data_IF_135856580444
#
_entry.id   IF_135856580444
#
_cell.length_a   1.000
_cell.length_b   1.000
_cell.length_c   1.000
_cell.angle_alpha   90.00
_cell.angle_beta   90.00
_cell.angle_gamma   90.00
#
_symmetry.space_group_name_H-M   'P 1'
#
loop_
_entity.id
_entity.type
_entity.pdbx_description
1 polymer ?
#
# COMPACT_ATOMS: atom_id res chain seq x y z
N UNK A 1 3.13 -6.74 5.57
CA UNK A 1 3.04 -6.28 4.55
C UNK A 1 4.53 -6.06 3.66
N UNK A 2 4.63 -6.43 2.38
CA UNK A 2 6.43 -6.16 2.29
C UNK A 2 6.89 -5.00 1.85
N UNK A 3 7.95 -4.36 1.83
CA UNK A 3 8.34 -3.05 1.66
C UNK A 3 7.97 -2.74 0.37
N UNK A 4 8.17 -3.65 -0.80
CA UNK A 4 7.95 -3.34 -1.95
C UNK A 4 6.13 -2.90 -2.12
N UNK A 5 5.51 -3.62 -1.51
CA UNK A 5 3.99 -3.36 -1.99
C UNK A 5 3.74 -1.81 -1.65
N UNK A 6 4.13 -1.11 -0.60
CA UNK A 6 4.06 -0.28 0.07
C UNK A 6 4.90 0.84 -1.16
N UNK A 7 6.00 0.47 -1.00
CA UNK A 7 6.50 1.54 -2.67
C UNK A 7 5.89 1.97 -3.49
N UNK A 8 4.27 1.06 -3.92
CA UNK A 8 3.53 1.16 -4.69
C UNK A 8 2.05 1.59 -4.11
N UNK A 9 2.15 1.55 -2.91
CA UNK A 9 1.01 2.11 -2.45
C UNK A 9 0.80 3.70 -2.13
N UNK A 10 -0.04 4.54 -2.61
CA UNK A 10 -0.52 6.35 -1.81
C UNK A 10 -1.70 6.35 -0.93
N UNK A 11 -1.73 7.32 -0.87
CA UNK A 11 -2.89 7.19 0.29
C UNK A 11 -4.27 6.81 -0.14
N UNK A 12 -5.43 6.51 -0.53
CA UNK A 12 -6.69 6.60 -0.67
C UNK A 12 -7.93 7.34 -0.71
N UNK A 13 -7.61 7.74 0.11
CA UNK A 13 -8.48 9.97 0.53
C UNK A 13 -9.08 10.51 -1.03
N UNK A 14 -10.07 10.50 -1.42
CA UNK A 14 -10.42 11.08 -2.78
C UNK A 14 -9.54 12.14 -3.15
N UNK A 15 -9.31 13.23 -2.10
CA UNK A 15 -8.50 14.18 -1.66
C UNK A 15 -7.36 14.47 -2.29
N UNK A 16 -6.38 13.05 -2.32
CA UNK A 16 -5.29 13.55 -2.06
C UNK A 16 -4.90 12.48 -3.21
N UNK A 17 -5.32 12.07 -4.00
CA UNK A 17 -5.05 11.28 -5.51
C UNK A 17 -4.15 12.32 -6.41
N UNK A 18 -3.91 13.53 -6.25
CA UNK A 18 -2.70 14.57 -7.12
C UNK A 18 -1.91 15.50 -5.92
N UNK A 19 -2.14 14.91 -4.76
CA UNK A 19 -1.23 16.08 -3.49
C UNK A 19 -0.20 15.04 -3.50
N UNK A 20 0.89 15.67 -4.05
CA UNK A 20 2.43 14.47 -3.92
C UNK A 20 2.69 14.14 -2.49
N UNK A 21 2.38 14.69 -1.72
CA UNK A 21 2.59 14.80 -0.16
C UNK A 21 1.82 13.11 0.21
N UNK A 22 0.73 12.97 -0.34
CA UNK A 22 -0.12 11.61 -0.39
C UNK A 22 0.73 10.24 -0.89
N UNK A 23 2.00 10.67 -1.05
CA UNK A 23 3.23 9.26 -1.21
C UNK A 23 4.69 9.77 -0.94
N UNK A 24 5.58 9.25 -0.47
CA UNK A 24 5.13 8.02 0.39
C UNK A 24 4.11 8.04 1.50
N UNK A 25 3.64 7.09 1.83
CA UNK A 25 2.90 6.54 2.86
C UNK A 25 3.83 6.41 4.22
N UNK A 26 3.85 6.85 5.28
CA UNK A 26 4.90 6.41 6.37
C UNK A 26 4.12 6.14 7.48
N UNK A 27 5.91 4.98 7.40
CA UNK A 27 5.22 4.35 8.86
C UNK A 27 5.46 4.68 10.68
N UNK A 28 4.66 4.07 11.31
CA UNK A 28 4.53 4.43 12.60
C UNK A 28 4.68 3.29 13.20
N UNK A 29 4.85 2.81 14.47
CA UNK A 29 4.69 1.89 15.39
C UNK A 29 4.88 0.47 14.31
N UNK A 30 5.73 0.81 14.01
CA UNK A 30 5.91 -0.24 13.13
C UNK A 30 6.91 -1.79 13.36
N UNK A 31 6.04 -3.01 13.32
CA UNK A 31 6.81 -4.51 13.88
C UNK A 31 7.38 -4.87 12.65
N UNK A 32 8.72 -5.11 12.44
CA UNK A 32 9.20 -6.06 11.07
C UNK A 32 9.53 -7.89 11.71
N UNK A 33 8.97 -8.09 10.15
CA UNK A 33 9.69 -9.66 10.13
C UNK A 33 10.48 -9.97 9.08
N UNK A 34 11.39 -10.70 9.16
CA UNK A 34 11.94 -10.80 8.08
C UNK A 34 11.52 -12.40 7.36
N UNK A 35 11.00 -12.61 6.46
CA UNK A 35 10.77 -13.85 5.53
C UNK A 35 11.51 -14.31 4.76
N UNK A 36 12.50 -15.21 5.14
CA UNK A 36 13.31 -15.41 4.51
C UNK A 36 12.96 -16.21 2.86
N UNK A 37 13.20 -16.00 1.23
CA UNK A 37 12.51 -16.10 0.19
C UNK A 37 14.06 -17.40 -0.42
N UNK A 38 13.03 -18.01 -1.77
CA UNK A 38 14.82 -17.86 -2.67
C UNK A 38 14.86 -16.61 -3.29
N UNK A 39 16.17 -16.64 -3.65
CA UNK A 39 16.40 -15.46 -3.97
C UNK A 39 16.10 -15.27 -5.47
N UNK A 40 15.72 -14.20 -5.69
CA UNK A 40 15.12 -14.00 -7.31
C UNK A 40 15.52 -13.08 -8.48
N UNK A 41 16.72 -12.74 -8.78
CA UNK A 41 17.52 -11.55 -9.22
C UNK A 41 16.83 -11.33 -10.34
N UNK A 42 16.27 -11.99 -11.51
CA UNK A 42 15.32 -11.51 -12.42
C UNK A 42 14.47 -10.34 -11.80
N UNK A 43 13.56 -10.87 -10.90
CA UNK A 43 12.43 -10.20 -10.06
C UNK A 43 13.03 -8.78 -9.95
N UNK A 44 14.17 -8.58 -9.14
CA UNK A 44 15.12 -7.37 -8.79
C UNK A 44 14.79 -6.62 -9.91
N UNK A 45 16.06 -7.53 -11.07
CA UNK A 45 16.37 -6.34 -12.51
C UNK A 45 15.11 -5.74 -12.97
N UNK A 46 13.64 -6.69 -12.33
CA UNK A 46 13.02 -6.31 -13.75
C UNK A 46 12.00 -4.89 -12.79
N UNK A 47 11.76 -4.69 -11.71
CA UNK A 47 10.81 -4.30 -10.70
C UNK A 47 11.90 -2.67 -10.73
N UNK A 48 13.83 -2.67 -10.30
CA UNK A 48 14.12 -1.75 -9.52
C UNK A 48 13.55 -0.63 -10.87
N UNK A 49 13.62 -0.32 -11.90
CA UNK A 49 13.03 0.98 -12.90
C UNK A 49 11.80 1.36 -12.09
N UNK A 50 10.92 0.80 -11.51
CA UNK A 50 9.72 1.13 -11.16
C UNK A 50 9.44 1.86 -9.85
N UNK A 51 10.82 0.68 -9.23
CA UNK A 51 10.77 1.76 -7.27
C UNK A 51 10.89 2.81 -7.50
N UNK A 52 10.47 3.91 -6.58
CA UNK A 52 10.24 5.43 -6.16
C UNK A 52 11.34 4.86 -5.42
N UNK A 53 12.49 5.04 -5.95
CA UNK A 53 14.13 5.44 -4.51
C UNK A 53 13.83 6.32 -3.53
N UNK A 54 13.21 7.25 -3.35
CA UNK A 54 13.39 8.33 -2.20
C UNK A 54 12.37 8.14 -1.70
N UNK A 55 10.90 7.50 -2.03
CA UNK A 55 9.94 6.39 -1.09
C UNK A 55 10.79 5.77 -0.65
N UNK A 56 11.42 4.79 -0.89
CA UNK A 56 12.16 3.62 -0.42
C UNK A 56 13.00 4.19 0.84
N UNK A 57 13.11 5.06 0.57
CA UNK A 57 14.99 5.70 1.30
C UNK A 57 13.88 6.61 2.92
N UNK A 58 12.75 7.09 2.43
CA UNK A 58 12.16 7.39 3.34
C UNK A 58 11.69 6.40 4.33
N UNK A 59 11.11 5.35 3.61
CA UNK A 59 10.49 4.11 4.31
C UNK A 59 11.46 3.65 5.12
N UNK A 60 12.92 3.30 4.51
CA UNK A 60 13.61 2.90 4.83
C UNK A 60 14.07 3.08 6.50
N UNK A 61 14.38 4.66 6.29
CA UNK A 61 14.70 5.89 7.48
C UNK A 61 14.20 5.17 8.51
N UNK A 62 12.37 5.08 8.25
CA UNK A 62 11.66 5.27 9.32
C UNK A 62 11.73 3.74 10.14
N UNK A 63 11.73 2.94 9.12
CA UNK A 63 11.97 1.25 10.00
C UNK A 63 12.80 0.95 10.53
N UNK A 64 14.32 2.04 10.10
CA UNK A 64 15.17 1.93 11.23
C UNK A 64 16.55 1.38 10.53
N UNK A 65 16.35 0.96 9.27
CA UNK A 65 16.80 0.00 8.39
C UNK A 65 18.31 1.24 8.32
N UNK A 66 19.87 0.61 8.27
CA UNK A 66 21.44 0.57 7.66
C UNK A 66 21.04 1.38 6.47
N UNK A 67 21.41 2.85 6.52
CA UNK A 67 21.38 3.39 5.01
C UNK A 67 21.15 2.74 3.79
N UNK A 68 20.20 2.92 3.05
CA UNK A 68 19.88 2.50 2.12
C UNK A 68 21.21 3.23 0.58
N UNK A 69 21.50 3.24 -0.29
CA UNK A 69 22.27 4.25 -1.03
C UNK A 69 21.65 5.19 -1.21
N UNK A 70 22.58 6.20 -1.45
CA UNK A 70 21.84 7.23 -1.73
C UNK A 70 20.87 7.53 -2.60
N UNK A 71 21.78 7.07 -3.94
CA UNK A 71 21.34 7.17 -5.67
C UNK A 71 20.66 5.34 -6.03
N UNK A 72 19.58 5.51 -6.51
CA UNK A 72 19.34 3.68 -7.15
C UNK A 72 20.57 3.43 -7.55
N UNK A 73 20.50 1.99 -7.67
CA UNK A 73 21.83 1.56 -8.19
C UNK A 73 20.76 1.08 -10.28
N UNK A 74 22.02 1.49 -10.37
CA UNK A 74 21.75 1.50 -12.50
C UNK A 74 23.04 0.68 -12.93
N UNK A 75 22.90 0.43 -14.19
CA UNK A 75 23.71 -0.01 -15.04
C UNK A 75 24.57 -1.25 -14.39
N UNK A 76 25.94 -1.00 -14.20
CA UNK A 76 26.88 -1.66 -13.87
C UNK A 76 26.24 -2.29 -12.45
N UNK A 77 25.88 -1.39 -11.72
CA UNK A 77 26.35 -1.75 -10.15
C UNK A 77 24.94 -2.85 -9.63
N UNK A 78 24.26 -3.31 -11.25
CA UNK A 78 23.05 -4.08 -11.03
C UNK A 78 23.47 -5.56 -11.43
N UNK A 79 24.45 -5.64 -12.04
CA UNK A 79 25.36 -6.80 -12.10
C UNK A 79 26.34 -7.36 -11.07
N UNK A 80 25.95 -6.75 -9.76
CA UNK A 80 26.57 -6.85 -8.86
C UNK A 80 25.97 -7.73 -7.76
N UNK A 81 25.82 -8.67 -7.48
CA UNK A 81 25.02 -10.23 -7.16
C UNK A 81 24.83 -9.22 -5.33
N UNK A 82 25.55 -9.16 -5.04
CA UNK A 82 25.03 -8.17 -3.26
C UNK A 82 24.42 -6.89 -3.46
N UNK A 83 24.64 -6.45 -4.04
CA UNK A 83 23.53 -5.34 -4.51
C UNK A 83 22.30 -5.89 -4.48
N UNK A 84 22.03 -6.70 -5.41
CA UNK A 84 20.56 -7.53 -5.67
C UNK A 84 20.29 -8.24 -4.55
N UNK A 85 21.21 -9.18 -4.04
CA UNK A 85 20.52 -9.57 -2.27
C UNK A 85 20.44 -8.60 -1.48
N UNK A 86 20.83 -7.86 -1.46
CA UNK A 86 20.26 -6.68 -0.35
C UNK A 86 19.00 -5.79 -0.56
N UNK A 87 19.11 -5.35 -1.82
CA UNK A 87 17.43 -5.08 -2.29
C UNK A 87 16.59 -6.10 -2.30
N UNK A 88 16.78 -7.62 -2.65
CA UNK A 88 15.56 -9.03 -2.16
C UNK A 88 15.61 -8.89 -0.81
N UNK A 89 16.38 -8.73 -0.22
CA UNK A 89 16.50 -8.68 1.06
C UNK A 89 15.15 -7.52 1.73
N UNK A 90 15.39 -6.56 1.61
CA UNK A 90 14.62 -5.08 1.60
C UNK A 90 13.37 -4.99 0.79
N UNK A 91 12.96 -5.26 -0.13
CA UNK A 91 12.07 -5.54 -0.71
C UNK A 91 10.90 -6.47 -0.30
N UNK A 92 11.93 -7.82 -0.29
CA UNK A 92 11.05 -8.84 -0.48
C UNK A 92 10.71 -10.19 0.50
N UNK A 93 11.84 -9.76 1.63
CA UNK A 93 11.71 -10.50 2.58
C UNK A 93 11.77 -9.84 3.45
N UNK A 94 11.56 -8.60 3.88
CA UNK A 94 11.30 -7.42 4.47
C UNK A 94 9.79 -7.23 4.97
N UNK A 95 8.67 -7.83 5.81
CA UNK A 95 7.68 -7.25 6.00
C UNK A 95 7.05 -6.27 7.37
N UNK A 96 6.38 -5.85 7.19
CA UNK A 96 5.93 -5.04 8.27
C UNK A 96 4.45 -6.00 8.89
N UNK A 97 4.69 -6.70 10.18
CA UNK A 97 3.87 -7.50 10.68
C UNK A 97 2.24 -6.46 11.42
N UNK A 98 2.94 -5.58 12.54
CA UNK A 98 2.19 -4.78 13.23
C UNK A 98 2.56 -3.59 12.76
N UNK A 99 1.71 -2.38 12.79
CA UNK A 99 2.00 -0.69 12.68
C UNK A 99 0.92 -0.26 12.01
N UNK A 100 1.01 1.26 11.28
CA UNK A 100 0.90 1.86 10.93
C UNK A 100 1.26 2.72 9.44
N UNK A 101 0.36 3.00 8.44
CA UNK A 101 0.70 3.74 7.20
C UNK A 101 -0.06 4.92 7.70
N UNK A 102 0.87 6.01 7.67
CA UNK A 102 0.56 7.59 7.74
C UNK A 102 0.41 8.75 6.64
N UNK A 103 -0.47 9.30 6.06
CA UNK A 103 -0.40 10.03 5.26
C UNK A 103 0.14 11.39 5.42
N UNK A 104 1.23 11.60 4.40
CA UNK A 104 1.84 13.17 4.83
C UNK A 104 0.95 14.19 4.28
N UNK A 105 -0.21 14.11 3.64
CA UNK A 105 -1.17 15.09 3.05
C UNK A 105 -2.14 15.13 3.91
N UNK A 106 -2.90 13.95 4.21
CA UNK A 106 -4.05 14.30 4.86
C UNK A 106 -3.83 13.72 6.52
N UNK A 107 -3.34 13.30 7.07
CA UNK A 107 -2.77 12.61 8.59
C UNK A 107 -3.82 11.32 8.29
N UNK A 108 -4.32 10.91 7.96
CA UNK A 108 -5.17 9.73 7.78
C UNK A 108 -4.08 8.22 8.16
N UNK A 109 -4.50 7.97 8.69
CA UNK A 109 -4.24 6.13 9.19
C UNK A 109 -4.64 4.88 8.76
N UNK A 110 -3.87 4.14 8.31
CA UNK A 110 -4.04 3.01 7.63
C UNK A 110 -3.79 1.73 9.04
N UNK A 111 -3.92 1.26 9.65
CA UNK A 111 -3.80 0.28 10.25
C UNK A 111 -2.98 -0.89 9.64
N UNK A 112 -2.11 -1.39 9.66
CA UNK A 112 -1.54 -3.04 9.34
C UNK A 112 -1.64 -3.75 10.72
N UNK A 113 -2.10 -5.01 10.30
CA UNK A 113 -2.39 -6.06 11.28
C UNK A 113 -2.51 -7.41 10.92
N UNK A 114 -1.15 -8.44 11.57
CA UNK A 114 -1.09 -9.60 10.84
C UNK A 114 -0.72 -9.32 9.08
N UNK A 115 0.03 -8.53 9.20
CA UNK A 115 1.29 -7.92 7.64
C UNK A 115 -0.49 -7.43 6.92
N UNK A 116 -1.55 -7.15 7.17
CA UNK A 116 -2.29 -6.34 6.28
C UNK A 116 -2.77 -5.36 6.39
N UNK A 117 -2.62 -4.43 5.35
CA UNK A 117 -2.92 -3.06 5.28
C UNK A 117 -4.60 -2.77 5.39
N UNK A 118 -5.61 -2.23 6.26
CA UNK A 118 -6.47 -1.70 6.29
C UNK A 118 -6.45 -0.46 5.60
N UNK A 119 -7.12 -0.19 4.45
CA UNK A 119 -7.60 0.75 3.10
C UNK A 119 -8.78 1.28 3.09
N UNK A 120 -9.89 0.50 3.73
CA UNK A 120 -11.68 0.61 4.43
C UNK A 120 -11.19 2.31 4.83
N UNK A 121 -11.84 3.28 3.77
CA UNK A 121 -12.49 4.47 4.19
C UNK A 121 -13.73 4.60 4.92
N UNK A 122 -13.60 5.26 5.62
CA UNK A 122 -15.45 5.87 6.41
C UNK A 122 -15.82 6.46 4.91
N UNK A 123 -17.11 6.25 4.77
CA UNK A 123 -17.85 6.99 3.89
C UNK A 123 -17.94 8.37 3.42
N UNK A 124 -17.62 8.72 4.82
CA UNK A 124 -17.25 10.57 4.16
C UNK A 124 -15.56 10.83 3.82
N UNK A 125 -14.80 9.77 3.37
CA UNK A 125 -13.93 9.95 2.84
C UNK A 125 -13.93 9.77 1.28
N UNK A 126 -14.42 8.36 1.25
CA UNK A 126 -14.97 7.52 0.28
C UNK A 126 -15.12 8.56 -1.35
N UNK A 127 -15.24 7.67 -2.44
CA UNK A 127 -16.42 8.36 -3.37
C UNK A 127 -17.47 8.67 -3.17
N UNK A 128 -18.12 9.83 -2.91
CA UNK A 128 -19.07 10.05 -2.89
C UNK A 128 -19.90 9.68 -4.35
N UNK A 129 -20.07 8.40 -4.60
CA UNK A 129 -21.16 7.66 -5.48
C UNK A 129 -22.75 8.49 -4.94
N UNK A 130 -23.74 9.09 -5.92
CA UNK A 130 -24.80 9.60 -5.65
C UNK A 130 -25.13 8.54 -5.18
N UNK A 131 -26.23 8.16 -4.36
CA UNK A 131 -26.85 6.93 -3.84
C UNK A 131 -28.13 7.07 -4.87
N UNK A 132 -28.17 6.23 -6.22
CA UNK A 132 -29.25 5.95 -7.20
C UNK A 132 -30.05 5.40 -6.13
N UNK A 133 -31.09 6.12 -5.41
CA UNK A 133 -32.25 5.10 -4.80
C UNK A 133 -32.97 3.92 -6.07
N UNK A 134 -32.56 2.97 -5.57
CA UNK A 134 -33.30 2.03 -6.12
C UNK A 134 -34.87 2.15 -6.11
N UNK A 135 -35.92 2.41 -7.17
CA UNK A 135 -37.04 2.66 -6.95
C UNK A 135 -37.54 1.35 -6.40
N UNK A 136 -38.15 1.81 -5.19
CA UNK A 136 -38.81 1.21 -4.33
C UNK A 136 -39.54 -0.31 -4.94
N UNK A 137 -39.51 -1.65 -4.93
CA UNK A 137 -40.72 -2.39 -5.24
C UNK A 137 -41.75 -1.75 -5.19
N UNK A 138 -42.99 -1.03 -5.35
CA UNK A 138 -44.07 -1.55 -4.73
C UNK A 138 -44.93 -2.31 -5.15
N UNK A 139 -45.08 -3.41 -3.69
CA UNK A 139 -45.46 -4.29 -3.59
C UNK A 139 -47.14 -4.05 -3.32
N UNK A 140 -47.87 -3.03 -4.34
CA UNK A 140 -49.28 -3.43 -4.45
C UNK A 140 -50.14 -5.09 -4.02
N UNK A 141 -50.32 -4.77 -3.47
CA UNK A 141 -51.53 -5.34 -2.33
C UNK A 141 -52.49 -6.40 -3.04
N UNK A 142 -53.42 -7.18 -2.23
CA UNK A 142 -53.76 -8.51 -2.26
C UNK A 142 -54.92 -9.09 -3.43
N UNK A 143 -54.97 -10.07 -3.83
CA UNK A 143 -56.25 -10.09 -4.62
C UNK A 143 -57.11 -10.27 -3.73
N UNK A 144 -58.69 -9.39 -4.34
CA UNK A 144 -59.59 -10.02 -3.85
C UNK A 144 -60.23 -11.19 -3.92
N UNK A 145 -61.04 -11.45 -3.42
CA UNK A 145 -61.93 -12.60 -3.59
C UNK A 145 -63.17 -11.70 -4.33
N UNK A 146 -63.58 -12.18 -4.82
CA UNK A 146 -65.05 -12.13 -5.15
C UNK A 146 -65.96 -13.05 -6.18
N UNK A 147 -66.39 -13.78 -5.07
CA UNK A 147 -67.47 -14.46 -6.11
C UNK A 147 -68.23 -14.31 -6.64
N UNK A 148 -68.81 -14.51 -7.65
CA UNK A 148 -70.23 -14.91 -8.00
C UNK A 148 -69.97 -15.66 -9.26
#
# INVERSE_FOLDING_TARGET
MKLITVNFLACAVKGCKTAPASYPLHFQDAELELQELEFQPNFILNIIPRIDWDGLRVMANELGFPTIPDTKPEGDALKDEQILRDLHRVLLETQVVEGKLCCGNCGHEYTIKEGIANFLLPSHLGPTTPIKKSPGLLLTKPLALSLN
#
